data_IF_825036165130
#
_entry.id   IF_825036165130
#
_cell.length_a   1.000
_cell.length_b   1.000
_cell.length_c   1.000
_cell.angle_alpha   90.00
_cell.angle_beta   90.00
_cell.angle_gamma   90.00
#
_symmetry.space_group_name_H-M   'P 1'
#
loop_
_entity.id
_entity.type
_entity.pdbx_description
1 polymer ?
#
# COMPACT_ATOMS: atom_id res chain seq x y z
N UNK A 1 9.90 -9.73 12.84
CA UNK A 1 10.57 -8.36 12.07
C UNK A 1 9.52 -7.89 11.28
N UNK A 2 9.28 -6.40 10.66
CA UNK A 2 8.05 -6.51 9.50
C UNK A 2 9.15 -6.25 8.43
N UNK A 3 8.40 -6.66 7.35
CA UNK A 3 8.87 -5.96 5.98
C UNK A 3 7.92 -5.22 5.65
N UNK A 4 8.29 -4.00 5.40
CA UNK A 4 7.01 -2.16 4.92
C UNK A 4 7.31 -2.16 3.82
N UNK A 5 6.49 -1.61 3.22
CA UNK A 5 5.77 -1.29 1.71
C UNK A 5 5.34 -0.16 1.71
N UNK A 6 5.66 0.17 0.35
CA UNK A 6 4.34 1.33 -0.15
C UNK A 6 3.75 1.23 -1.26
N UNK A 7 2.21 1.06 -1.00
CA UNK A 7 0.97 0.73 -1.94
C UNK A 7 1.01 2.01 -2.69
N UNK A 8 0.47 2.45 -4.14
CA UNK A 8 0.09 3.73 -4.99
C UNK A 8 0.10 3.42 -6.38
N UNK A 9 -0.31 4.40 -7.15
CA UNK A 9 -0.65 4.06 -8.39
C UNK A 9 -0.14 5.74 -9.24
N UNK A 10 -0.28 5.65 -10.55
CA UNK A 10 0.16 6.89 -11.22
C UNK A 10 -0.85 7.16 -11.55
N UNK A 11 -0.65 9.09 -11.27
CA UNK A 11 -1.65 9.78 -11.97
C UNK A 11 -1.37 10.01 -13.70
N UNK A 12 -2.51 10.73 -13.76
CA UNK A 12 -2.15 11.06 -15.42
C UNK A 12 -1.18 11.75 -15.85
N UNK A 13 -0.59 12.57 -14.88
CA UNK A 13 0.33 13.45 -14.61
C UNK A 13 1.98 12.63 -15.04
N UNK A 14 1.90 11.46 -14.79
CA UNK A 14 3.10 10.82 -14.45
C UNK A 14 3.56 10.26 -12.99
N UNK A 15 2.14 11.73 -12.11
CA UNK A 15 3.16 11.02 -10.39
C UNK A 15 2.25 10.70 -9.66
N UNK A 16 3.08 10.40 -8.81
CA UNK A 16 2.88 8.64 -7.83
C UNK A 16 1.80 9.63 -6.43
N UNK A 17 1.31 8.78 -6.48
CA UNK A 17 0.12 8.81 -5.07
C UNK A 17 0.15 7.11 -4.69
N UNK A 18 0.36 7.37 -3.19
CA UNK A 18 0.66 6.23 -2.43
C UNK A 18 0.77 6.44 -0.84
N UNK A 19 0.68 5.30 -0.12
CA UNK A 19 -0.18 4.96 1.07
C UNK A 19 0.96 4.06 1.77
N UNK A 20 1.28 4.17 3.25
CA UNK A 20 2.39 3.37 3.84
C UNK A 20 1.88 1.82 4.25
N UNK A 21 2.19 0.77 4.23
CA UNK A 21 1.77 -0.59 4.63
C UNK A 21 2.90 -1.22 5.16
N UNK A 22 2.34 -1.86 6.72
CA UNK A 22 3.28 -2.09 7.92
C UNK A 22 3.73 -3.64 7.18
N UNK A 23 2.74 -4.37 7.44
CA UNK A 23 3.09 -5.85 7.41
C UNK A 23 3.48 -6.33 6.10
N UNK A 24 4.24 -7.48 5.79
CA UNK A 24 4.39 -8.58 4.90
C UNK A 24 4.30 -7.87 3.58
N UNK A 25 5.51 -6.50 3.39
CA UNK A 25 5.76 -5.87 1.97
C UNK A 25 6.48 -6.83 1.06
N UNK A 26 7.21 -7.80 1.22
CA UNK A 26 7.45 -9.33 -0.27
C UNK A 26 6.75 -9.41 -1.20
N UNK A 27 6.94 -9.12 -2.03
CA UNK A 27 6.58 -9.64 -3.55
C UNK A 27 5.32 -10.48 -3.66
N UNK A 28 6.32 -11.47 -3.00
CA UNK A 28 5.61 -13.39 -3.23
C UNK A 28 4.08 -12.73 -2.49
N UNK A 29 4.40 -11.89 -1.30
CA UNK A 29 2.52 -11.50 -0.29
C UNK A 29 1.95 -10.81 -0.94
N UNK A 30 1.93 -9.18 -1.23
CA UNK A 30 1.87 -8.34 -1.95
C UNK A 30 0.98 -8.25 -3.47
N UNK A 31 1.80 -8.37 -4.27
CA UNK A 31 1.57 -8.87 -5.66
C UNK A 31 0.21 -9.73 -5.78
N UNK A 32 0.00 -11.38 -5.31
CA UNK A 32 -0.91 -11.91 -5.59
C UNK A 32 -2.37 -11.40 -4.99
N UNK A 33 -2.42 -10.67 -4.10
CA UNK A 33 -3.13 -9.78 -3.33
C UNK A 33 -3.62 -8.60 -3.97
N UNK A 34 -2.75 -7.76 -5.00
CA UNK A 34 -3.22 -6.65 -5.42
C UNK A 34 -3.62 -7.18 -7.09
N UNK A 35 -3.28 -8.26 -7.57
CA UNK A 35 -3.27 -8.43 -8.92
C UNK A 35 -5.06 -9.30 -8.81
N UNK A 36 -5.45 -9.70 -7.64
CA UNK A 36 -6.65 -10.41 -7.51
C UNK A 36 -7.47 -9.26 -7.36
N UNK A 37 -7.24 -8.35 -6.11
CA UNK A 37 -8.60 -7.57 -5.43
C UNK A 37 -8.48 -6.47 -6.03
N UNK A 38 -7.32 -5.77 -6.29
CA UNK A 38 -7.09 -4.44 -6.54
C UNK A 38 -6.28 -4.24 -8.27
N UNK A 39 -7.38 -4.42 -9.13
CA UNK A 39 -6.83 -4.71 -10.69
C UNK A 39 -7.48 -3.93 -11.27
N UNK A 40 -8.13 -2.70 -11.02
CA UNK A 40 -8.63 -1.42 -11.59
C UNK A 40 -8.58 -0.37 -11.33
N UNK A 41 -8.81 0.71 -11.87
CA UNK A 41 -7.95 2.01 -11.29
C UNK A 41 -9.04 2.73 -10.22
N UNK A 42 -10.74 1.91 -10.14
CA UNK A 42 -11.40 2.25 -9.03
C UNK A 42 -10.81 1.76 -7.68
N UNK A 43 -10.40 0.40 -8.05
CA UNK A 43 -10.35 -0.19 -7.18
C UNK A 43 -9.12 -0.07 -6.29
N UNK A 44 -8.24 0.18 -6.60
CA UNK A 44 -6.95 0.88 -6.44
C UNK A 44 -7.14 2.46 -6.09
N UNK A 45 -7.86 3.14 -6.95
CA UNK A 45 -8.36 4.23 -5.69
C UNK A 45 -8.54 4.04 -4.53
N UNK A 46 -9.38 3.37 -4.32
CA UNK A 46 -10.07 2.92 -3.24
C UNK A 46 -9.72 2.25 -2.00
N UNK A 47 -8.52 1.83 -2.95
CA UNK A 47 -7.42 1.27 -1.22
C UNK A 47 -6.59 2.32 -0.84
N UNK A 48 -6.78 2.97 -1.99
CA UNK A 48 -5.32 4.12 -1.64
C UNK A 48 -5.77 5.44 -1.02
N UNK A 49 -7.51 5.85 -0.80
CA UNK A 49 -8.09 6.61 -0.25
C UNK A 49 -7.88 7.20 1.01
N UNK A 50 -8.42 5.71 1.80
CA UNK A 50 -8.30 5.85 3.43
C UNK A 50 -6.98 5.97 4.36
N UNK A 51 -5.73 6.05 3.50
CA UNK A 51 -4.67 6.15 4.18
C UNK A 51 -3.86 4.92 4.47
N UNK A 52 -2.82 4.95 5.43
CA UNK A 52 -1.85 4.09 5.77
C UNK A 52 -2.53 3.02 6.53
N UNK A 53 -1.86 1.57 5.99
CA UNK A 53 -2.52 0.37 6.94
C UNK A 53 -1.29 -0.36 7.34
N UNK A 54 -2.06 -1.46 7.83
CA UNK A 54 -1.04 -2.08 9.09
C UNK A 54 -0.57 -3.44 8.16
N UNK A 55 -2.02 -3.61 7.47
CA UNK A 55 -1.53 -4.96 6.79
C UNK A 55 -2.80 -4.62 5.54
N UNK A 56 -2.34 -5.49 4.20
CA UNK A 56 -2.88 -5.27 3.12
C UNK A 56 -4.57 -5.65 2.85
N UNK A 57 -4.13 -7.09 3.71
CA UNK A 57 -5.68 -8.29 3.30
C UNK A 57 -4.86 -9.07 4.83
N UNK A 58 -6.14 -9.01 6.54
CA UNK A 58 -6.23 -9.63 7.24
C UNK A 58 -8.11 -9.69 7.69
N UNK A 59 -8.13 -10.71 8.16
CA UNK A 59 -9.62 -11.18 9.19
C UNK A 59 -9.55 -10.20 10.37
N UNK A 60 -8.51 -9.72 11.27
CA UNK A 60 -8.13 -8.81 12.12
C UNK A 60 -8.62 -7.50 11.97
N UNK A 61 -9.02 -7.30 13.43
CA UNK A 61 -9.52 -6.00 13.91
C UNK A 61 -8.57 -5.53 15.04
N UNK A 62 -8.55 -3.72 14.93
CA UNK A 62 -7.61 -3.27 15.75
C UNK A 62 -8.07 -3.54 17.76
N UNK A 63 -9.59 -4.64 17.76
CA UNK A 63 -9.64 -5.01 19.01
C UNK A 63 -9.00 -6.55 19.01
N UNK A 64 -9.22 -7.32 17.94
CA UNK A 64 -9.25 -8.91 18.40
C UNK A 64 -8.18 -8.86 17.35
N UNK A 65 -6.75 -8.55 17.64
CA UNK A 65 -5.42 -9.12 17.00
C UNK A 65 -4.93 -10.39 17.20
N UNK A 66 -5.20 -11.43 15.84
CA UNK A 66 -4.63 -12.59 15.92
C UNK A 66 -5.58 -13.69 15.79
N UNK A 67 -6.94 -12.89 16.09
CA UNK A 67 -8.40 -13.83 15.72
C UNK A 67 -9.32 -13.30 14.31
N UNK A 68 -9.07 -14.53 13.60
CA UNK A 68 -9.75 -14.09 12.08
C UNK A 68 -11.54 -13.89 12.62
N UNK A 69 -11.81 -12.49 12.72
CA UNK A 69 -13.43 -12.06 13.16
C UNK A 69 -14.20 -11.27 12.19
N UNK A 70 -13.78 -11.04 10.92
CA UNK A 70 -14.16 -10.19 10.03
C UNK A 70 -13.80 -10.88 8.23
N UNK A 71 -14.68 -10.56 7.50
CA UNK A 71 -13.96 -11.07 5.95
C UNK A 71 -12.59 -10.17 5.65
N UNK A 72 -11.92 -11.07 4.94
CA UNK A 72 -10.44 -10.56 4.76
C UNK A 72 -10.32 -8.57 3.91
N UNK A 73 -9.95 -8.13 4.45
CA UNK A 73 -9.68 -6.73 3.73
C UNK A 73 -8.16 -5.71 4.50
N UNK A 74 -8.29 -4.49 4.23
CA UNK A 74 -6.83 -3.68 4.38
C UNK A 74 -7.93 -3.25 6.03
N UNK A 75 -6.37 -3.18 6.75
CA UNK A 75 -6.60 -2.88 8.52
C UNK A 75 -5.97 -1.77 8.06
N UNK A 76 -6.54 -0.65 8.02
CA UNK A 76 -5.89 1.16 8.28
C UNK A 76 -5.66 1.61 9.42
N UNK A 77 -4.43 2.57 9.91
CA UNK A 77 -4.19 3.20 10.69
C UNK A 77 -5.59 3.58 11.62
N UNK A 78 -6.01 4.53 10.77
CA UNK A 78 -6.97 5.81 10.86
C UNK A 78 -8.18 4.77 11.91
N UNK A 79 -8.33 3.46 11.53
CA UNK A 79 -9.87 2.73 12.45
C UNK A 79 -8.89 2.54 13.98
N UNK A 80 -7.82 2.74 14.53
CA UNK A 80 -7.17 3.16 15.88
C UNK A 80 -7.46 4.40 15.83
N UNK A 81 -7.73 5.31 15.61
CA UNK A 81 -7.64 6.49 15.91
C UNK A 81 -6.57 7.48 15.16
N UNK A 82 -6.02 7.11 14.28
CA UNK A 82 -4.26 7.16 14.17
C UNK A 82 -4.18 8.58 13.62
N UNK A 83 -4.17 9.62 13.09
CA UNK A 83 -4.13 11.13 12.61
C UNK A 83 -3.33 10.92 11.34
N UNK A 84 -3.08 11.80 9.94
CA UNK A 84 -2.46 12.34 9.19
C UNK A 84 -1.89 10.91 8.42
N UNK A 85 -2.92 10.11 8.23
CA UNK A 85 -2.36 8.62 7.78
C UNK A 85 -2.47 9.05 6.12
N UNK A 86 -2.92 10.08 5.95
CA UNK A 86 -3.22 9.91 4.38
C UNK A 86 -2.32 10.05 2.99
N UNK A 87 -2.96 9.67 1.60
CA UNK A 87 -1.82 8.84 0.83
C UNK A 87 -0.61 10.72 0.25
N UNK A 88 0.43 10.31 0.16
CA UNK A 88 1.32 11.22 -0.35
C UNK A 88 1.43 11.11 -1.90
N UNK A 89 1.55 12.24 -2.46
CA UNK A 89 2.10 12.48 -3.70
C UNK A 89 3.46 12.89 -3.69
N UNK A 90 4.06 12.72 -4.82
CA UNK A 90 5.59 12.43 -5.24
C UNK A 90 5.22 12.61 -6.96
N UNK A 91 6.69 13.36 -7.41
CA UNK A 91 6.76 13.93 -8.66
C UNK A 91 6.96 12.71 -9.65
N UNK A 92 7.59 11.83 -9.03
CA UNK A 92 7.81 10.63 -10.30
C UNK A 92 7.91 9.04 -9.42
N UNK A 93 8.50 7.76 -9.95
CA UNK A 93 8.55 7.20 -9.46
C UNK A 93 9.96 7.18 -8.49
N UNK A 94 10.61 7.03 -8.91
CA UNK A 94 11.68 7.81 -8.70
C UNK A 94 12.22 8.26 -7.42
N UNK A 95 11.11 9.77 -7.10
CA UNK A 95 11.12 10.20 -5.86
C UNK A 95 10.32 9.62 -5.41
N UNK A 96 9.32 9.02 -5.63
CA UNK A 96 8.57 8.03 -4.71
C UNK A 96 9.60 7.15 -4.22
N UNK A 97 10.11 6.35 -4.74
CA UNK A 97 10.98 5.17 -4.11
C UNK A 97 12.21 5.90 -3.14
N UNK A 98 12.45 6.95 -3.81
CA UNK A 98 13.08 7.54 -2.36
C UNK A 98 12.60 7.83 -1.35
N UNK A 99 11.53 9.06 -1.40
CA UNK A 99 10.98 9.14 -0.13
C UNK A 99 10.49 8.32 0.47
N UNK A 100 9.75 7.11 -0.39
CA UNK A 100 9.42 5.52 0.58
C UNK A 100 10.65 4.88 1.20
N UNK A 101 11.62 4.82 0.92
CA UNK A 101 13.09 4.33 1.30
C UNK A 101 13.52 4.95 2.73
N UNK A 102 13.35 6.67 2.77
CA UNK A 102 13.68 7.29 4.03
C UNK A 102 12.80 7.09 5.12
N UNK A 103 11.27 6.94 4.28
CA UNK A 103 9.97 6.19 5.41
C UNK A 103 10.15 4.43 5.47
N UNK A 104 11.54 3.83 5.54
CA UNK A 104 11.74 2.34 6.04
C UNK A 104 10.78 1.30 5.19
N UNK A 105 10.27 1.86 3.92
CA UNK A 105 9.57 0.79 3.17
C UNK A 105 10.53 0.66 2.84
N UNK A 106 10.74 -1.22 2.32
CA UNK A 106 11.88 -1.89 1.36
C UNK A 106 10.84 -1.98 -0.40
N UNK A 107 9.78 -2.35 -0.03
CA UNK A 107 9.14 -1.97 -1.46
C UNK A 107 8.32 -0.96 -1.51
N UNK A 108 8.29 -0.52 -3.18
CA UNK A 108 7.00 0.31 -3.61
C UNK A 108 6.36 -0.47 -4.49
N UNK A 109 5.06 -0.55 -4.64
CA UNK A 109 4.25 -1.28 -5.26
C UNK A 109 3.21 0.36 -5.99
N UNK A 110 3.49 0.20 -7.74
CA UNK A 110 2.52 0.58 -8.46
C UNK A 110 1.95 0.39 -9.17
N UNK A 111 0.26 1.07 -9.52
CA UNK A 111 -0.37 0.50 -10.14
C UNK A 111 0.16 1.40 -11.24
N UNK A 112 0.03 1.24 -13.04
CA UNK A 112 0.37 1.79 -13.80
C UNK A 112 -1.02 1.81 -14.79
N UNK A 113 -1.98 2.45 -15.18
CA UNK A 113 -2.83 2.33 -15.82
C UNK A 113 -2.53 1.94 -17.32
N UNK A 114 -3.34 0.96 -18.09
CA UNK A 114 -2.86 -0.18 -18.92
C UNK A 114 -1.80 -0.68 -18.58
N UNK A 115 -0.94 -1.20 -17.35
CA UNK A 115 0.00 -1.71 -17.55
C UNK A 115 -0.16 -2.78 -16.76
N UNK A 116 -0.58 -2.09 -15.39
CA UNK A 116 -1.03 -2.95 -14.62
C UNK A 116 -0.13 -2.74 -12.82
N UNK A 117 0.34 -3.75 -12.03
CA UNK A 117 0.93 -3.37 -10.87
C UNK A 117 2.74 -3.93 -11.33
N UNK A 118 3.31 -2.74 -11.03
CA UNK A 118 5.13 -2.87 -11.13
C UNK A 118 5.56 -2.61 -9.33
N UNK A 119 6.43 -3.44 -9.37
CA UNK A 119 6.93 -3.57 -8.27
C UNK A 119 8.47 -2.96 -8.16
N UNK A 120 8.83 -2.02 -7.40
CA UNK A 120 10.02 -1.55 -7.06
C UNK A 120 10.85 -1.45 -5.79
N UNK A 121 12.06 -2.37 -5.55
CA UNK A 121 12.77 -2.40 -4.49
C UNK A 121 13.83 -1.31 -4.39
N UNK A 122 13.19 -0.40 -2.65
CA UNK A 122 13.90 0.76 -2.43
C UNK A 122 14.86 0.93 -2.36
N UNK A 123 15.85 -0.44 -1.38
CA UNK A 123 16.94 -0.35 -1.52
C UNK A 123 18.03 -0.27 -2.56
N UNK A 124 19.05 0.29 -2.40
CA UNK A 124 19.98 -0.01 -3.16
C UNK A 124 20.61 -1.34 -3.83
#
# INVERSE_FOLDING_TARGET
>A
MATRSAIGYQLPSGRIKAVYCHWDGYPKHQLPILIEHYNTVEKVRALIKPGSMSSLRTKETWENLGEDVREAQPLYHHERGEKNTGPRITKSVEDASKFWREAWCEHLYVFVPDVGWTHYETSD
#
